data_IF_650232257909
#
_entry.id   IF_650232257909
#
_cell.length_a   1.000
_cell.length_b   1.000
_cell.length_c   1.000
_cell.angle_alpha   90.00
_cell.angle_beta   90.00
_cell.angle_gamma   90.00
#
_symmetry.space_group_name_H-M   'P 1'
#
loop_
_entity.id
_entity.type
_entity.pdbx_description
1 polymer ?
#
# COMPACT_ATOMS: atom_id res chain seq x y z
N UNK A 1 -38.69 -26.89 -46.96
CA UNK A 1 -38.48 -25.87 -47.09
C UNK A 1 -38.74 -24.87 -45.46
N UNK A 2 -37.45 -24.65 -44.73
CA UNK A 2 -37.27 -23.92 -43.73
C UNK A 2 -36.11 -23.47 -43.86
N UNK A 3 -35.83 -21.73 -44.31
CA UNK A 3 -34.62 -21.18 -44.40
C UNK A 3 -34.61 -20.92 -42.93
N UNK A 4 -33.74 -21.11 -42.24
CA UNK A 4 -32.90 -20.97 -40.80
C UNK A 4 -32.58 -19.68 -41.96
N UNK A 5 -32.81 -18.27 -41.13
CA UNK A 5 -32.22 -16.97 -41.42
C UNK A 5 -30.88 -17.00 -40.80
N UNK A 6 -29.81 -16.67 -41.09
CA UNK A 6 -28.57 -16.04 -40.58
C UNK A 6 -28.82 -14.84 -40.22
N UNK A 7 -29.20 -14.88 -38.91
CA UNK A 7 -29.43 -13.60 -38.00
C UNK A 7 -27.81 -12.76 -38.19
N UNK A 8 -27.48 -11.71 -39.42
CA UNK A 8 -26.75 -10.66 -39.38
C UNK A 8 -26.76 -10.19 -38.26
N UNK A 9 -25.45 -10.09 -37.18
CA UNK A 9 -24.81 -9.29 -36.35
C UNK A 9 -24.50 -8.57 -37.13
N UNK A 10 -25.50 -7.07 -36.95
CA UNK A 10 -24.81 -5.75 -37.63
C UNK A 10 -23.77 -5.76 -36.95
N UNK A 11 -22.20 -5.79 -37.73
CA UNK A 11 -20.79 -4.85 -37.01
C UNK A 11 -21.36 -3.99 -36.27
N UNK A 12 -21.71 -3.60 -34.87
CA UNK A 12 -21.69 -2.62 -34.48
C UNK A 12 -20.72 -1.55 -34.95
N UNK A 13 -21.21 -0.37 -35.95
CA UNK A 13 -20.40 0.46 -36.00
C UNK A 13 -19.81 1.48 -34.40
N UNK A 14 -19.05 1.66 -34.35
CA UNK A 14 -17.84 2.28 -33.10
C UNK A 14 -18.51 3.91 -33.56
N UNK A 15 -18.80 4.04 -32.42
CA UNK A 15 -19.24 5.78 -32.22
C UNK A 15 -17.46 6.64 -32.28
N UNK A 16 -18.16 7.91 -32.91
CA UNK A 16 -17.16 8.47 -33.37
C UNK A 16 -16.80 9.66 -32.30
N UNK A 17 -15.76 9.72 -32.12
CA UNK A 17 -15.05 10.86 -31.01
C UNK A 17 -14.32 12.03 -31.45
N UNK A 18 -14.34 12.89 -31.78
CA UNK A 18 -13.39 14.28 -31.80
C UNK A 18 -12.85 14.38 -30.68
N UNK A 19 -11.03 14.60 -30.58
CA UNK A 19 -10.03 14.80 -29.46
C UNK A 19 -9.73 16.55 -30.16
N UNK A 20 -9.66 17.26 -29.38
CA UNK A 20 -9.32 18.29 -29.84
C UNK A 20 -8.16 19.08 -28.60
N UNK A 21 -7.24 19.19 -28.97
CA UNK A 21 -5.77 20.05 -28.88
C UNK A 21 -5.99 21.49 -28.99
N UNK A 22 -6.18 22.23 -27.76
CA UNK A 22 -5.49 23.41 -28.28
C UNK A 22 -4.90 24.20 -26.68
N UNK A 23 -4.61 25.36 -27.06
CA UNK A 23 -3.19 26.05 -26.37
C UNK A 23 -2.36 26.44 -26.95
N UNK A 24 -0.69 26.16 -26.10
CA UNK A 24 -0.16 25.89 -26.18
C UNK A 24 0.72 24.21 -26.71
N UNK A 25 1.73 24.30 -27.63
CA UNK A 25 2.49 22.75 -27.67
C UNK A 25 2.91 22.19 -26.29
N UNK A 26 2.82 22.63 -25.53
CA UNK A 26 3.97 22.63 -24.20
C UNK A 26 3.99 21.04 -23.65
N UNK A 27 4.73 20.76 -23.80
CA UNK A 27 5.54 19.65 -23.04
C UNK A 27 4.73 17.93 -23.33
N UNK A 28 4.15 18.22 -24.55
CA UNK A 28 3.46 17.16 -25.33
C UNK A 28 4.22 15.82 -25.61
N UNK A 29 5.25 16.17 -25.73
CA UNK A 29 6.52 14.37 -25.83
C UNK A 29 6.20 13.95 -24.55
N UNK A 30 6.65 14.45 -23.23
CA UNK A 30 6.47 14.28 -22.34
C UNK A 30 5.11 13.50 -21.77
N UNK A 31 4.07 13.87 -22.00
CA UNK A 31 2.73 13.58 -21.51
C UNK A 31 2.19 12.61 -22.57
N UNK A 32 2.72 12.48 -23.65
CA UNK A 32 1.73 11.76 -25.07
C UNK A 32 1.80 10.17 -24.75
N UNK A 33 2.27 9.60 -24.16
CA UNK A 33 2.28 8.06 -23.78
C UNK A 33 1.33 8.17 -22.62
N UNK A 34 1.23 8.56 -21.84
CA UNK A 34 0.16 8.93 -20.69
C UNK A 34 -1.37 9.09 -21.31
N UNK A 35 -1.30 9.81 -22.40
CA UNK A 35 -2.54 10.25 -23.38
C UNK A 35 -2.76 9.05 -24.47
N UNK A 36 -1.91 8.81 -24.79
CA UNK A 36 -1.96 7.28 -25.19
C UNK A 36 -2.46 6.05 -24.43
N UNK A 37 -2.14 5.75 -23.57
CA UNK A 37 -2.54 4.79 -22.66
C UNK A 37 -3.74 4.86 -21.96
N UNK A 38 -3.92 6.08 -21.51
CA UNK A 38 -5.29 6.81 -20.55
C UNK A 38 -6.50 7.09 -21.04
N UNK A 39 -6.35 7.40 -22.37
CA UNK A 39 -7.25 8.25 -23.84
C UNK A 39 -7.62 7.92 -24.78
N UNK A 40 -6.43 7.32 -25.58
CA UNK A 40 -6.49 6.65 -26.47
C UNK A 40 -6.79 5.37 -26.87
N UNK A 41 -6.20 4.21 -25.88
CA UNK A 41 -6.43 2.85 -26.25
C UNK A 41 -7.68 2.65 -25.13
N UNK A 42 -7.79 3.39 -24.28
CA UNK A 42 -9.27 3.30 -23.78
C UNK A 42 -10.42 3.26 -24.45
N UNK A 43 -10.66 4.57 -24.96
CA UNK A 43 -11.48 4.98 -25.76
C UNK A 43 -11.63 4.52 -26.86
N UNK A 44 -11.02 3.72 -27.54
CA UNK A 44 -10.66 3.20 -29.24
C UNK A 44 -11.32 1.98 -28.98
N UNK A 45 -11.63 1.75 -27.48
CA UNK A 45 -12.74 0.63 -27.69
C UNK A 45 -13.83 0.74 -28.10
N UNK A 46 -14.66 1.70 -27.93
CA UNK A 46 -15.67 2.33 -27.92
C UNK A 46 -16.01 3.27 -29.01
N UNK A 47 -14.96 3.85 -29.56
CA UNK A 47 -14.70 5.12 -30.75
C UNK A 47 -13.93 4.24 -31.49
N UNK A 48 -14.16 4.98 -32.92
CA UNK A 48 -13.25 5.64 -33.53
C UNK A 48 -12.94 6.99 -33.30
N UNK A 49 -11.46 7.08 -33.39
CA UNK A 49 -10.97 8.79 -32.78
C UNK A 49 -10.12 9.43 -33.87
N UNK A 50 -10.73 10.82 -34.09
CA UNK A 50 -10.01 11.46 -34.91
C UNK A 50 -9.48 12.67 -33.92
N UNK A 51 -8.17 12.75 -34.14
CA UNK A 51 -7.49 14.37 -33.14
C UNK A 51 -7.53 15.60 -34.20
N UNK A 52 -7.50 16.64 -33.78
CA UNK A 52 -7.62 18.04 -33.92
C UNK A 52 -6.59 18.72 -33.14
N UNK A 53 -6.06 19.80 -33.73
CA UNK A 53 -5.14 20.37 -33.20
C UNK A 53 -5.11 21.78 -33.63
N UNK A 54 -4.85 22.68 -32.81
CA UNK A 54 -4.85 24.32 -33.20
C UNK A 54 -3.58 24.61 -32.14
N UNK A 55 -2.41 24.63 -32.93
CA UNK A 55 -1.51 25.68 -31.59
C UNK A 55 -0.64 26.91 -32.26
N UNK A 56 0.05 27.93 -31.12
CA UNK A 56 0.50 28.63 -31.87
C UNK A 56 1.97 28.28 -32.08
N UNK A 57 2.64 29.23 -32.84
CA UNK A 57 4.33 29.43 -33.27
C UNK A 57 5.00 29.22 -32.23
N UNK A 58 4.60 29.13 -31.05
CA UNK A 58 5.96 29.01 -30.33
C UNK A 58 5.27 28.04 -28.89
N UNK A 59 6.34 27.76 -28.33
CA UNK A 59 5.85 26.33 -27.19
C UNK A 59 4.80 26.92 -26.09
N UNK A 60 5.23 28.30 -25.36
CA UNK A 60 5.03 28.89 -24.25
C UNK A 60 4.87 30.30 -24.82
N UNK A 61 3.70 31.30 -24.53
CA UNK A 61 4.05 32.74 -24.32
C UNK A 61 4.04 32.96 -22.97
N UNK A 62 4.73 34.62 -22.74
CA UNK A 62 5.08 34.90 -21.27
C UNK A 62 4.64 36.28 -21.39
N UNK A 63 4.03 37.02 -22.64
CA UNK A 63 3.15 38.16 -22.64
C UNK A 63 1.98 38.47 -22.69
N UNK A 64 1.79 38.89 -21.21
CA UNK A 64 0.31 38.77 -20.54
C UNK A 64 -0.13 40.67 -20.95
N UNK A 65 0.71 41.16 -21.66
CA UNK A 65 0.72 42.73 -21.86
C UNK A 65 -0.78 43.64 -21.92
N UNK A 66 -1.79 42.64 -22.89
CA UNK A 66 -3.52 43.07 -22.93
C UNK A 66 -3.69 42.37 -22.28
N UNK A 67 -3.63 41.13 -21.59
CA UNK A 67 -4.49 40.17 -20.68
C UNK A 67 -5.13 41.29 -19.83
N UNK A 68 -6.48 40.90 -19.53
CA UNK A 68 -7.48 41.75 -18.72
C UNK A 68 -7.45 41.54 -16.97
N UNK A 69 -6.98 40.23 -17.21
CA UNK A 69 -6.81 39.54 -15.79
C UNK A 69 -5.34 39.65 -14.91
N UNK A 70 -5.00 39.89 -13.63
CA UNK A 70 -4.15 38.98 -13.16
C UNK A 70 -4.34 37.67 -12.94
N UNK A 71 -2.78 36.70 -13.77
CA UNK A 71 -2.81 35.82 -13.56
C UNK A 71 -2.48 35.39 -11.77
N UNK A 72 -2.86 34.50 -11.16
CA UNK A 72 -2.28 34.26 -10.30
C UNK A 72 -0.65 33.59 -9.69
N UNK A 73 -0.30 33.07 -10.97
CA UNK A 73 1.06 32.55 -11.43
C UNK A 73 1.59 33.07 -12.16
N UNK A 74 1.94 35.03 -12.22
CA UNK A 74 2.43 36.07 -12.93
C UNK A 74 3.59 35.90 -12.37
N UNK A 75 4.46 35.81 -11.15
CA UNK A 75 5.86 35.77 -10.47
C UNK A 75 6.13 34.17 -10.77
N UNK A 76 5.82 33.12 -11.19
CA UNK A 76 5.86 31.89 -11.36
C UNK A 76 6.77 31.41 -12.75
N UNK A 77 7.28 31.31 -13.40
CA UNK A 77 8.13 30.35 -14.79
C UNK A 77 7.84 29.10 -14.61
N UNK A 78 6.87 28.59 -14.98
CA UNK A 78 6.68 27.27 -15.34
C UNK A 78 7.34 26.63 -16.39
N UNK A 79 8.07 27.24 -17.19
CA UNK A 79 7.97 26.98 -18.82
C UNK A 79 10.13 27.68 -19.12
N UNK A 80 10.76 27.48 -18.04
CA UNK A 80 12.00 28.32 -18.29
C UNK A 80 12.82 28.44 -20.02
N UNK A 81 12.69 26.97 -20.43
CA UNK A 81 13.61 26.75 -21.50
C UNK A 81 12.50 27.40 -23.05
N UNK A 82 11.16 27.11 -22.46
CA UNK A 82 10.16 27.18 -23.71
C UNK A 82 9.34 28.59 -23.88
N UNK A 83 9.77 29.25 -22.86
CA UNK A 83 8.79 30.75 -23.12
C UNK A 83 9.61 31.06 -24.18
N UNK A 84 8.70 31.85 -25.11
CA UNK A 84 8.83 32.44 -26.56
C UNK A 84 9.70 31.57 -27.38
N UNK A 85 9.93 30.51 -27.21
CA UNK A 85 10.84 29.33 -28.45
C UNK A 85 9.85 29.28 -28.93
N UNK A 86 10.13 29.01 -30.62
CA UNK A 86 9.26 28.72 -31.64
C UNK A 86 9.40 27.41 -31.34
N UNK A 87 8.52 26.96 -33.09
CA UNK A 87 7.77 25.56 -32.67
C UNK A 87 9.16 25.40 -34.23
N UNK A 88 10.08 24.64 -34.23
CA UNK A 88 10.83 23.75 -35.77
C UNK A 88 10.02 23.50 -36.03
N UNK A 89 10.58 22.80 -37.33
CA UNK A 89 10.17 22.04 -38.57
C UNK A 89 10.14 20.62 -37.48
N UNK A 90 11.17 20.34 -36.89
CA UNK A 90 11.20 19.13 -36.31
C UNK A 90 10.20 19.08 -35.43
N UNK A 91 9.85 19.88 -34.62
CA UNK A 91 8.87 19.57 -33.34
C UNK A 91 7.37 19.77 -34.21
N UNK A 92 6.95 19.77 -35.26
CA UNK A 92 6.06 19.94 -36.41
C UNK A 92 5.91 18.50 -36.66
N UNK A 93 6.72 17.92 -37.34
CA UNK A 93 7.06 16.52 -37.22
C UNK A 93 6.81 15.30 -36.36
N UNK A 94 7.32 15.73 -35.46
CA UNK A 94 6.97 14.99 -34.04
C UNK A 94 5.71 15.50 -33.68
N UNK A 95 4.95 16.32 -33.37
CA UNK A 95 3.43 16.85 -33.20
C UNK A 95 2.63 15.39 -34.27
N UNK A 96 3.25 15.77 -35.75
CA UNK A 96 2.49 14.63 -36.88
C UNK A 96 2.86 13.42 -36.25
N UNK A 97 3.50 13.32 -36.42
CA UNK A 97 3.71 11.57 -36.02
C UNK A 97 3.66 11.14 -34.63
N UNK A 98 3.69 11.57 -33.55
CA UNK A 98 2.69 11.58 -32.54
C UNK A 98 0.89 11.09 -32.45
N UNK A 99 0.96 12.84 -32.53
CA UNK A 99 -0.64 12.70 -32.83
C UNK A 99 -1.21 12.19 -33.53
N UNK A 100 -1.10 12.24 -35.36
CA UNK A 100 -1.71 11.57 -36.76
C UNK A 100 -2.69 12.58 -36.51
N UNK A 101 -2.87 13.85 -36.37
CA UNK A 101 -3.99 14.42 -36.78
C UNK A 101 -4.82 14.59 -37.90
N UNK A 102 -6.37 14.46 -37.84
CA UNK A 102 -7.09 14.64 -39.23
C UNK A 102 -6.95 16.22 -39.86
N UNK A 103 -6.53 17.33 -38.76
CA UNK A 103 -6.15 18.39 -38.98
C UNK A 103 -5.57 19.05 -37.81
N UNK A 104 -4.32 19.75 -38.65
CA UNK A 104 -3.46 21.12 -37.76
C UNK A 104 -3.29 22.21 -38.09
N UNK A 105 -3.65 23.00 -37.51
CA UNK A 105 -3.22 24.32 -37.82
C UNK A 105 -2.04 25.15 -36.71
N UNK A 106 -1.03 25.70 -37.46
CA UNK A 106 -0.15 26.46 -36.24
C UNK A 106 -0.03 27.93 -36.81
N UNK A 107 -0.66 28.56 -35.55
CA UNK A 107 -0.86 30.13 -35.94
C UNK A 107 0.30 31.21 -35.27
N UNK A 108 0.75 32.13 -35.94
CA UNK A 108 1.58 33.34 -35.10
C UNK A 108 0.55 33.98 -34.51
N UNK A 109 0.91 33.79 -32.73
CA UNK A 109 0.19 34.47 -31.81
C UNK A 109 0.73 35.93 -31.89
N UNK A 110 -0.47 36.78 -31.88
CA UNK A 110 0.31 38.55 -32.23
C UNK A 110 0.48 39.46 -30.85
N UNK A 111 1.44 40.16 -30.37
CA UNK A 111 1.80 40.03 -29.24
C UNK A 111 1.06 41.15 -28.62
N UNK A 112 0.36 40.72 -27.49
CA UNK A 112 -0.74 40.93 -25.88
C UNK A 112 -1.78 40.06 -26.69
N UNK A 113 -1.70 39.53 -27.63
CA UNK A 113 -2.92 38.49 -27.69
C UNK A 113 -3.38 37.53 -26.70
N UNK A 114 -4.28 37.45 -26.14
CA UNK A 114 -5.15 36.51 -25.20
C UNK A 114 -5.73 35.72 -26.20
N UNK A 115 -4.68 34.50 -26.23
CA UNK A 115 -5.08 33.22 -27.01
C UNK A 115 -5.85 32.05 -26.59
N UNK A 116 -6.45 31.75 -25.54
CA UNK A 116 -7.83 30.75 -25.29
C UNK A 116 -8.86 30.79 -26.12
N UNK A 117 -9.66 31.70 -26.19
CA UNK A 117 -10.98 31.61 -26.80
C UNK A 117 -11.04 31.67 -28.27
N UNK A 118 -9.41 31.91 -28.78
CA UNK A 118 -9.29 32.03 -30.48
C UNK A 118 -8.95 30.66 -30.75
N UNK A 119 -7.84 29.91 -29.09
CA UNK A 119 -7.27 28.54 -29.85
C UNK A 119 -8.69 27.49 -30.03
N UNK A 120 -9.54 27.48 -29.14
CA UNK A 120 -10.89 26.81 -29.07
C UNK A 120 -11.74 27.01 -29.95
N UNK A 121 -12.23 28.04 -30.63
CA UNK A 121 -12.42 28.57 -32.11
C UNK A 121 -11.86 27.89 -33.22
N UNK A 122 -10.45 28.23 -33.30
CA UNK A 122 -10.05 27.70 -34.24
C UNK A 122 -9.61 25.86 -34.31
N UNK A 123 -9.70 25.30 -33.37
CA UNK A 123 -9.51 23.84 -33.00
C UNK A 123 -11.15 22.84 -33.34
N UNK A 124 -12.24 23.88 -32.77
CA UNK A 124 -13.63 23.18 -33.07
C UNK A 124 -14.12 23.63 -34.68
N UNK A 125 -13.26 24.56 -35.55
CA UNK A 125 -13.88 25.40 -37.00
C UNK A 125 -12.75 23.81 -37.92
N UNK A 126 -11.95 22.93 -37.52
CA UNK A 126 -10.58 22.28 -38.23
C UNK A 126 -11.94 20.94 -38.24
N UNK A 127 -11.95 21.02 -36.81
CA UNK A 127 -13.40 19.53 -36.93
C UNK A 127 -14.48 19.94 -37.97
N UNK A 128 -15.04 20.94 -37.23
CA UNK A 128 -16.55 21.03 -38.04
C UNK A 128 -16.30 21.14 -39.71
N UNK A 129 -15.00 21.64 -39.68
CA UNK A 129 -15.14 21.69 -41.43
C UNK A 129 -14.36 20.08 -42.10
N UNK A 130 -14.06 19.25 -41.00
CA UNK A 130 -13.93 18.00 -41.24
C UNK A 130 -14.96 17.02 -41.22
N UNK A 131 -16.11 17.33 -40.17
CA UNK A 131 -17.06 17.20 -40.30
C UNK A 131 -18.07 17.09 -41.63
N UNK A 132 -18.35 18.28 -42.19
CA UNK A 132 -18.62 18.95 -42.85
C UNK A 132 -18.35 18.08 -45.06
N UNK A 133 -16.99 17.91 -44.77
CA UNK A 133 -16.19 16.76 -46.03
C UNK A 133 -16.53 15.94 -45.72
N UNK A 134 -16.51 15.22 -44.76
CA UNK A 134 -16.79 13.64 -44.47
C UNK A 134 -18.23 13.13 -44.33
N UNK A 135 -19.09 14.37 -44.41
CA UNK A 135 -20.21 14.07 -44.27
C UNK A 135 -21.05 13.18 -42.91
N UNK A 136 -20.35 13.68 -41.62
CA UNK A 136 -20.77 12.33 -40.70
C UNK A 136 -20.29 13.71 -39.33
N UNK A 137 -21.25 13.41 -38.52
CA UNK A 137 -21.00 14.32 -37.08
C UNK A 137 -20.40 13.44 -35.68
N UNK A 138 -19.51 13.83 -35.19
CA UNK A 138 -19.10 13.06 -33.88
C UNK A 138 -20.23 13.10 -33.04
N UNK A 139 -20.09 12.00 -32.50
CA UNK A 139 -20.80 11.60 -31.23
C UNK A 139 -20.70 11.70 -29.65
N UNK A 140 -19.35 12.39 -29.78
CA UNK A 140 -18.62 13.09 -28.43
C UNK A 140 -17.78 13.83 -28.96
N UNK A 141 -17.55 14.99 -28.27
CA UNK A 141 -16.23 15.47 -28.09
C UNK A 141 -15.61 15.93 -26.76
N UNK A 142 -13.89 15.69 -26.89
CA UNK A 142 -13.30 15.86 -25.84
C UNK A 142 -12.31 17.02 -25.98
N UNK A 143 -12.17 17.59 -25.17
CA UNK A 143 -10.92 18.79 -25.04
C UNK A 143 -10.03 18.67 -24.17
N UNK A 144 -8.41 19.03 -24.68
CA UNK A 144 -7.89 19.06 -23.66
C UNK A 144 -6.13 20.29 -24.18
N UNK A 145 -5.29 20.00 -23.23
CA UNK A 145 -4.17 20.64 -23.62
C UNK A 145 -2.91 19.82 -23.97
N UNK A 146 -2.14 19.58 -24.75
CA UNK A 146 -0.94 18.98 -24.49
C UNK A 146 -0.22 18.64 -23.78
N UNK A 147 -0.35 19.69 -22.56
CA UNK A 147 0.60 19.68 -21.48
C UNK A 147 -0.23 19.24 -20.36
N UNK A 148 -1.01 18.07 -20.68
CA UNK A 148 -2.06 17.48 -19.58
C UNK A 148 -0.82 15.62 -19.40
N UNK A 149 -0.87 15.41 -18.25
CA UNK A 149 -0.07 14.53 -17.85
C UNK A 149 -1.67 13.34 -17.78
N UNK A 150 -2.15 12.40 -18.05
CA UNK A 150 -3.74 11.60 -17.89
C UNK A 150 -2.90 10.31 -17.30
N UNK A 151 -2.90 10.27 -15.88
CA UNK A 151 -1.90 9.39 -14.75
C UNK A 151 -3.09 7.74 -15.08
N UNK A 152 -4.36 8.20 -15.01
CA UNK A 152 -5.44 6.99 -14.91
C UNK A 152 -6.46 7.27 -16.06
N UNK A 153 -6.53 5.75 -16.40
CA UNK A 153 -7.77 5.69 -17.47
C UNK A 153 -8.30 6.21 -17.55
N UNK A 154 -9.39 6.84 -18.30
CA UNK A 154 -10.70 7.60 -18.37
C UNK A 154 -11.68 6.90 -19.43
N UNK A 155 -12.61 6.67 -19.33
CA UNK A 155 -13.76 5.87 -20.13
C UNK A 155 -14.68 6.67 -20.52
N UNK A 156 -14.80 7.83 -21.69
CA UNK A 156 -16.03 9.07 -21.77
C UNK A 156 -17.36 8.36 -22.02
N UNK A 157 -17.14 7.10 -22.82
CA UNK A 157 -18.98 6.45 -23.05
C UNK A 157 -19.64 6.07 -21.48
N UNK A 158 -18.74 5.96 -20.89
CA UNK A 158 -19.19 5.42 -19.29
C UNK A 158 -19.74 6.59 -18.41
N UNK A 159 -19.05 7.16 -18.45
CA UNK A 159 -19.69 8.69 -17.79
C UNK A 159 -20.93 9.02 -19.29
N UNK A 160 -21.16 9.29 -20.28
CA UNK A 160 -22.36 9.28 -21.01
C UNK A 160 -23.46 8.46 -20.80
N UNK A 161 -23.74 6.99 -20.92
CA UNK A 161 -24.36 6.23 -20.66
C UNK A 161 -24.61 6.51 -19.32
N UNK A 162 -23.89 6.07 -18.26
CA UNK A 162 -24.39 6.46 -17.06
C UNK A 162 -25.22 7.76 -16.98
N UNK A 163 -25.16 8.99 -17.44
CA UNK A 163 -26.28 10.07 -17.22
C UNK A 163 -27.13 9.92 -17.98
N UNK A 164 -27.21 9.01 -18.92
CA UNK A 164 -28.85 8.50 -20.15
C UNK A 164 -30.06 8.27 -19.88
N UNK A 165 -29.33 7.13 -17.94
CA UNK A 165 -30.24 6.53 -17.19
C UNK A 165 -30.74 7.51 -16.43
N UNK A 166 -30.46 8.76 -16.66
CA UNK A 166 -31.47 10.15 -15.52
C UNK A 166 -32.27 10.72 -16.12
N UNK A 167 -33.06 10.61 -16.92
CA UNK A 167 -33.87 11.42 -18.22
C UNK A 167 -34.48 12.62 -17.25
N UNK A 168 -35.09 12.45 -16.13
CA UNK A 168 -34.83 13.90 -15.44
C UNK A 168 -34.41 14.89 -15.59
N UNK A 169 -32.98 14.65 -16.02
CA UNK A 169 -31.33 15.64 -16.38
C UNK A 169 -31.40 16.09 -17.48
N UNK A 170 -32.18 15.33 -18.40
CA UNK A 170 -31.92 15.88 -20.01
C UNK A 170 -31.72 17.43 -20.15
N UNK A 171 -30.66 17.82 -20.09
CA UNK A 171 -29.86 19.05 -20.60
C UNK A 171 -28.52 18.89 -21.33
N UNK A 172 -28.08 19.65 -21.72
CA UNK A 172 -26.62 19.89 -22.21
C UNK A 172 -25.72 19.79 -21.35
N UNK A 173 -24.77 19.12 -21.46
CA UNK A 173 -23.87 18.44 -20.46
C UNK A 173 -22.45 18.77 -20.90
N UNK A 174 -21.16 19.19 -19.84
CA UNK A 174 -20.23 19.22 -20.14
C UNK A 174 -19.49 18.41 -18.88
N UNK A 175 -19.03 17.56 -19.09
CA UNK A 175 -18.54 16.41 -17.82
C UNK A 175 -16.78 17.03 -17.89
N UNK A 176 -16.64 17.68 -16.82
CA UNK A 176 -15.19 18.25 -16.55
C UNK A 176 -14.61 17.15 -15.37
N UNK A 177 -12.98 17.22 -15.70
CA UNK A 177 -11.98 17.11 -14.37
C UNK A 177 -11.71 18.21 -13.52
N UNK A 178 -11.49 17.91 -12.41
CA UNK A 178 -11.85 18.71 -11.39
C UNK A 178 -11.16 19.30 -10.39
N UNK A 179 -10.21 19.97 -9.54
CA UNK A 179 -9.56 20.44 -8.32
C UNK A 179 -10.28 20.47 -6.84
N UNK A 180 -11.46 20.05 -6.95
CA UNK A 180 -12.16 19.70 -5.64
C UNK A 180 -11.24 18.69 -4.65
N UNK A 181 -11.38 19.12 -3.87
CA UNK A 181 -10.20 18.83 -2.74
C UNK A 181 -9.02 18.51 -3.01
N UNK A 182 -8.45 18.73 -4.31
CA UNK A 182 -6.99 18.62 -4.42
C UNK A 182 -6.16 19.93 -4.50
N UNK A 183 -6.93 21.29 -5.13
CA UNK A 183 -6.17 22.60 -4.59
C UNK A 183 -7.59 23.70 -4.19
N UNK A 184 -8.41 23.01 -4.16
CA UNK A 184 -9.85 23.67 -2.73
C UNK A 184 -9.82 22.44 -1.93
N UNK A 185 -9.82 23.46 -1.05
CA UNK A 185 -10.49 22.64 0.60
C UNK A 185 -12.19 22.47 0.55
N UNK A 186 -12.94 22.69 -0.44
CA UNK A 186 -14.31 23.06 -0.60
C UNK A 186 -14.72 22.69 -2.31
N UNK A 187 -15.69 21.69 -2.18
CA UNK A 187 -16.43 21.36 -3.70
C UNK A 187 -17.57 22.08 -3.54
N UNK A 188 -17.62 23.05 -4.39
CA UNK A 188 -18.89 23.56 -4.55
C UNK A 188 -19.23 23.16 -5.71
N UNK A 189 -20.59 22.62 -6.26
CA UNK A 189 -20.85 21.66 -7.03
C UNK A 189 -21.79 22.95 -8.35
N UNK A 190 -21.65 24.03 -8.49
CA UNK A 190 -21.92 25.16 -9.26
C UNK A 190 -21.12 25.66 -9.68
N UNK A 191 -19.62 25.06 -8.90
CA UNK A 191 -18.32 25.86 -9.35
C UNK A 191 -17.17 24.94 -9.39
N UNK A 192 -17.40 24.03 -11.11
CA UNK A 192 -16.50 23.06 -11.61
C UNK A 192 -15.12 23.42 -11.96
N UNK A 193 -14.39 24.10 -11.28
CA UNK A 193 -12.76 24.30 -11.53
C UNK A 193 -11.79 23.89 -12.66
N UNK A 194 -11.25 23.53 -13.29
CA UNK A 194 -10.08 23.18 -13.79
C UNK A 194 -11.06 23.26 -15.42
N UNK A 195 -12.26 23.15 -15.36
CA UNK A 195 -13.06 22.38 -16.99
C UNK A 195 -12.21 23.67 -18.04
N UNK A 196 -11.52 24.32 -17.65
CA UNK A 196 -10.84 25.20 -18.90
C UNK A 196 -10.11 24.47 -19.45
N UNK A 197 -9.06 23.27 -18.91
CA UNK A 197 -8.25 22.11 -19.30
C UNK A 197 -8.37 20.84 -19.60
N UNK A 198 -9.53 20.39 -19.44
CA UNK A 198 -10.02 18.87 -19.55
C UNK A 198 -11.85 18.87 -19.51
N UNK A 199 -12.13 18.39 -20.20
CA UNK A 199 -13.86 18.28 -20.34
C UNK A 199 -14.09 17.84 -21.95
N UNK A 200 -15.38 17.02 -21.64
CA UNK A 200 -15.94 16.33 -22.68
C UNK A 200 -17.85 16.52 -22.70
N UNK A 201 -18.00 16.73 -23.86
CA UNK A 201 -19.25 16.46 -24.21
C UNK A 201 -19.88 16.21 -25.31
N UNK A 202 -21.20 16.05 -25.77
CA UNK A 202 -21.70 15.89 -26.93
C UNK A 202 -22.14 16.92 -27.86
N UNK A 203 -22.39 18.20 -27.23
CA UNK A 203 -22.72 18.93 -28.01
C UNK A 203 -21.70 19.87 -28.68
N UNK A 204 -21.94 20.79 -29.69
CA UNK A 204 -21.19 21.60 -29.85
C UNK A 204 -21.19 22.98 -28.88
N UNK A 205 -20.31 23.35 -28.32
CA UNK A 205 -20.00 24.59 -27.14
C UNK A 205 -19.40 25.61 -28.33
N UNK A 206 -19.77 27.12 -27.94
CA UNK A 206 -19.35 28.11 -28.47
C UNK A 206 -17.98 28.37 -27.56
N UNK A 207 -16.83 28.66 -28.01
CA UNK A 207 -15.84 28.98 -27.37
C UNK A 207 -15.86 30.17 -25.78
N UNK A 208 -17.07 30.93 -26.96
CA UNK A 208 -17.31 32.14 -25.74
C UNK A 208 -18.21 31.35 -24.35
N UNK A 209 -19.33 30.38 -24.81
CA UNK A 209 -19.68 29.70 -23.72
C UNK A 209 -18.58 28.94 -22.61
N UNK A 210 -17.41 29.28 -22.74
CA UNK A 210 -16.13 28.31 -22.32
C UNK A 210 -15.80 29.57 -21.55
N UNK A 211 -16.08 30.76 -21.52
CA UNK A 211 -15.34 31.86 -21.30
C UNK A 211 -16.04 32.12 -20.35
N UNK A 212 -15.53 32.62 -18.43
CA UNK A 212 -15.56 33.00 -17.31
C UNK A 212 -16.19 31.85 -16.16
N UNK A 213 -15.93 31.56 -15.17
CA UNK A 213 -15.96 30.87 -13.71
C UNK A 213 -17.59 31.04 -13.76
N UNK A 214 -18.08 29.66 -13.74
CA UNK A 214 -19.30 29.34 -13.39
C UNK A 214 -20.65 29.88 -14.33
N UNK A 215 -21.43 28.88 -14.69
CA UNK A 215 -22.38 29.44 -16.07
C UNK A 215 -22.93 30.59 -15.49
N UNK A 216 -23.16 31.54 -16.07
CA UNK A 216 -23.67 32.99 -15.98
C UNK A 216 -24.91 32.79 -16.62
N UNK A 217 -25.00 31.50 -17.30
CA UNK A 217 -26.35 31.16 -17.67
C UNK A 217 -26.44 29.64 -17.90
N UNK A 218 -27.10 29.19 -16.77
CA UNK A 218 -26.89 27.92 -15.96
C UNK A 218 -27.92 27.17 -16.74
N UNK A 219 -28.82 27.80 -17.86
CA UNK A 219 -29.59 27.58 -18.84
C UNK A 219 -29.18 26.66 -20.35
N UNK A 220 -27.62 27.36 -20.05
CA UNK A 220 -27.14 26.72 -21.77
C UNK A 220 -26.77 25.58 -21.91
N UNK A 221 -25.85 25.46 -20.44
CA UNK A 221 -24.98 23.97 -20.41
C UNK A 221 -24.71 23.77 -18.86
N UNK A 222 -25.32 22.47 -18.45
CA UNK A 222 -25.06 21.80 -17.08
C UNK A 222 -23.38 21.33 -16.73
N UNK A 223 -22.34 22.36 -15.61
CA UNK A 223 -21.50 21.97 -16.31
C UNK A 223 -21.39 20.51 -14.54
N UNK A 224 -20.58 19.47 -15.17
CA UNK A 224 -20.73 18.35 -13.85
C UNK A 224 -19.10 18.50 -13.60
N UNK A 225 -18.71 17.94 -13.00
CA UNK A 225 -17.61 17.54 -11.88
C UNK A 225 -17.45 15.87 -11.78
N UNK A 226 -16.76 15.16 -13.00
CA UNK A 226 -16.63 13.76 -12.91
C UNK A 226 -15.45 13.41 -11.54
N UNK A 227 -15.87 12.17 -11.51
CA UNK A 227 -14.82 11.44 -10.28
C UNK A 227 -13.00 10.92 -11.01
N UNK A 228 -12.85 12.17 -12.02
CA UNK A 228 -11.47 12.85 -12.57
C UNK A 228 -10.56 13.77 -11.84
N UNK A 229 -9.76 14.00 -10.83
CA UNK A 229 -9.34 14.76 -10.37
C UNK A 229 -7.99 15.65 -10.44
N UNK A 230 -7.81 16.92 -10.37
CA UNK A 230 -6.58 17.54 -10.40
C UNK A 230 -5.27 16.92 -9.61
N UNK A 231 -4.14 16.68 -9.91
CA UNK A 231 -2.99 15.87 -9.11
C UNK A 231 -3.48 14.20 -8.66
N UNK A 232 -4.41 13.42 -8.29
CA UNK A 232 -4.86 12.74 -8.71
C UNK A 232 -4.76 11.86 -9.78
N UNK A 233 -5.82 12.02 -10.91
CA UNK A 233 -5.76 11.18 -12.14
C UNK A 233 -5.51 11.97 -13.40
N UNK A 234 -4.90 13.21 -12.74
CA UNK A 234 -4.48 13.94 -14.23
C UNK A 234 -3.35 15.04 -13.88
N UNK A 235 -2.54 15.85 -14.47
CA UNK A 235 -1.75 16.94 -13.91
C UNK A 235 -1.83 17.66 -14.91
N UNK A 236 -1.68 18.86 -15.13
CA UNK A 236 -0.77 19.71 -15.75
C UNK A 236 0.56 19.62 -15.50
N UNK A 237 1.21 19.26 -16.70
CA UNK A 237 2.86 18.60 -16.51
C UNK A 237 3.88 19.91 -16.88
N UNK A 238 4.70 20.63 -16.04
CA UNK A 238 5.37 21.74 -16.30
C UNK A 238 6.19 21.23 -16.27
N UNK A 239 7.21 22.18 -17.21
CA UNK A 239 8.73 22.01 -17.12
C UNK A 239 9.83 22.36 -15.60
N UNK A 240 9.13 23.08 -15.02
CA UNK A 240 9.47 23.20 -13.35
C UNK A 240 8.35 23.35 -12.40
N UNK A 241 8.51 22.75 -11.27
CA UNK A 241 7.25 23.07 -10.51
C UNK A 241 7.67 23.63 -9.52
N UNK A 242 7.77 24.95 -9.36
CA UNK A 242 7.77 26.19 -8.23
C UNK A 242 6.70 26.36 -8.00
N UNK A 243 6.27 26.21 -6.85
CA UNK A 243 5.55 26.72 -5.58
C UNK A 243 4.35 25.85 -5.66
N UNK A 244 3.95 24.85 -6.09
CA UNK A 244 2.49 24.07 -5.74
C UNK A 244 2.52 23.95 -4.27
N UNK A 245 3.15 23.91 -3.50
CA UNK A 245 3.21 24.00 -2.51
C UNK A 245 1.91 23.79 -1.52
N UNK A 246 0.99 24.91 -1.29
CA UNK A 246 -0.14 25.24 -0.70
C UNK A 246 -1.23 23.82 -0.68
N UNK A 247 -1.08 23.41 -2.46
CA UNK A 247 -2.22 22.26 -1.81
C UNK A 247 -1.63 20.80 -1.68
N UNK A 248 -0.36 20.86 -2.07
CA UNK A 248 0.68 19.11 -1.22
C UNK A 248 1.01 19.80 0.74
N UNK A 249 1.23 20.57 0.81
CA UNK A 249 0.99 21.57 2.12
C UNK A 249 -0.34 20.66 2.61
N UNK A 250 -1.45 20.88 2.36
CA UNK A 250 -2.74 20.36 3.40
C UNK A 250 -2.67 18.73 2.83
N UNK A 251 -2.58 18.53 1.58
CA UNK A 251 -2.68 16.99 1.65
C UNK A 251 -1.30 15.76 2.40
N UNK A 252 -0.19 17.02 2.74
CA UNK A 252 0.67 16.39 3.25
C UNK A 252 0.45 16.73 5.18
N UNK A 253 -0.32 17.54 5.74
CA UNK A 253 -1.02 18.03 6.76
C UNK A 253 -1.31 16.84 7.54
N UNK A 254 -2.51 16.32 5.91
CA UNK A 254 -4.22 15.73 6.14
C UNK A 254 -3.26 13.49 6.55
N UNK A 255 -1.82 13.68 5.59
CA UNK A 255 -1.25 12.74 5.71
C UNK A 255 -0.80 12.23 7.45
N UNK A 256 -0.10 13.64 7.82
CA UNK A 256 1.18 13.76 9.13
C UNK A 256 -0.15 13.20 10.17
N UNK A 257 -1.20 14.03 10.03
CA UNK A 257 -2.17 13.97 11.31
C UNK A 257 -2.96 11.93 11.60
N UNK A 258 -2.73 11.52 9.95
CA UNK A 258 -3.49 10.31 10.07
C UNK A 258 -2.46 9.44 10.52
N UNK A 259 -1.28 9.50 10.16
CA UNK A 259 0.44 8.93 10.92
C UNK A 259 0.33 8.90 11.94
N UNK A 260 -0.33 10.19 12.35
CA UNK A 260 0.42 10.60 14.28
C UNK A 260 -0.94 9.80 14.69
N UNK A 261 -2.21 9.72 13.89
CA UNK A 261 -3.34 9.00 14.73
C UNK A 261 -2.98 7.14 14.69
N UNK A 262 -2.57 7.05 13.38
CA UNK A 262 -2.04 5.84 13.47
C UNK A 262 -1.08 5.15 14.73
N UNK A 263 -0.03 5.99 14.78
CA UNK A 263 0.72 5.46 15.92
C UNK A 263 0.30 5.89 17.26
N UNK A 264 -0.79 6.44 16.89
CA UNK A 264 -1.28 7.07 18.73
C UNK A 264 -2.25 5.74 19.35
N UNK A 265 -2.87 5.01 18.04
CA UNK A 265 -3.90 4.07 18.04
C UNK A 265 -2.61 2.82 18.20
N UNK A 266 -1.62 2.40 17.55
CA UNK A 266 -0.74 1.50 17.80
C UNK A 266 -0.29 1.12 19.34
N UNK A 267 0.01 3.01 19.43
CA UNK A 267 0.31 2.48 20.73
C UNK A 267 -0.47 1.96 22.34
N UNK A 268 -1.62 2.37 22.03
CA UNK A 268 -2.29 2.51 22.86
C UNK A 268 -2.71 0.72 22.78
N UNK A 269 -3.09 0.30 21.63
CA UNK A 269 -3.10 -0.89 21.27
C UNK A 269 -2.51 -2.13 22.39
N UNK A 270 -0.80 -1.66 22.01
CA UNK A 270 -0.05 -2.14 22.88
C UNK A 270 -0.12 -1.98 24.66
N UNK A 271 -0.37 -0.62 24.64
CA UNK A 271 -0.44 -1.04 26.26
C UNK A 271 -1.65 -1.46 26.99
N UNK A 272 -2.63 -1.57 26.26
CA UNK A 272 -4.05 -2.30 26.57
C UNK A 272 -3.54 -3.96 26.75
N UNK A 273 -2.81 -4.40 25.41
CA UNK A 273 -2.68 -6.11 25.90
C UNK A 273 -1.78 -6.12 27.10
N UNK A 274 -0.83 -4.85 27.07
CA UNK A 274 0.41 -5.28 28.48
C UNK A 274 -0.39 -4.88 29.85
N UNK A 275 -1.78 -4.13 30.04
CA UNK A 275 -2.69 -4.05 30.60
C UNK A 275 -3.12 -5.32 31.36
N UNK A 276 -3.74 -5.94 30.15
CA UNK A 276 -4.82 -7.72 29.93
C UNK A 276 -3.49 -8.67 30.68
N UNK A 277 -2.64 -8.27 29.86
CA UNK A 277 -1.70 -9.17 30.37
C UNK A 277 -0.81 -9.09 31.65
N UNK A 278 -0.84 -7.87 32.69
CA UNK A 278 -0.61 -7.73 33.96
C UNK A 278 -1.66 -8.16 34.48
N UNK A 279 -3.08 -7.70 34.37
CA UNK A 279 -4.38 -8.30 34.95
C UNK A 279 -4.20 -9.81 35.29
N UNK A 280 -4.28 -10.65 34.21
CA UNK A 280 -4.41 -11.95 33.79
C UNK A 280 -3.47 -13.07 35.02
N UNK A 281 -1.64 -11.88 34.43
CA UNK A 281 -0.83 -12.51 36.02
C UNK A 281 -1.55 -12.33 37.30
N UNK A 282 -1.92 -11.21 37.64
CA UNK A 282 -2.25 -11.14 38.54
C UNK A 282 -3.37 -11.84 39.48
N UNK A 283 -4.55 -12.40 38.27
CA UNK A 283 -5.67 -13.37 38.79
C UNK A 283 -4.96 -14.76 38.56
N UNK A 284 -4.00 -15.09 37.96
CA UNK A 284 -3.35 -16.07 37.85
C UNK A 284 -2.52 -16.53 39.51
N UNK A 285 -1.97 -15.48 39.52
CA UNK A 285 -1.35 -15.66 41.04
C UNK A 285 -2.50 -16.11 42.41
N UNK A 286 -3.31 -14.90 42.37
CA UNK A 286 -4.18 -15.04 43.37
C UNK A 286 -4.70 -16.51 43.43
N UNK A 287 -5.20 -17.06 42.31
CA UNK A 287 -5.92 -18.10 42.08
C UNK A 287 -4.90 -19.50 42.75
N UNK A 288 -3.66 -19.83 42.19
CA UNK A 288 -2.15 -19.81 42.95
C UNK A 288 -2.31 -20.08 44.74
N UNK A 289 -1.89 -18.72 44.55
CA UNK A 289 -2.30 -18.58 46.59
C UNK A 289 -3.77 -19.38 46.88
N UNK A 290 -4.62 -18.85 46.73
CA UNK A 290 -6.28 -19.59 47.30
C UNK A 290 -5.85 -20.69 47.09
N UNK A 291 -5.34 -21.63 46.00
CA UNK A 291 -5.17 -23.05 46.17
C UNK A 291 -4.12 -23.61 46.72
N UNK A 292 -2.98 -22.93 47.37
CA UNK A 292 -2.00 -23.21 48.00
C UNK A 292 -2.45 -23.20 49.75
N UNK A 293 -3.55 -21.98 50.18
CA UNK A 293 -4.15 -22.21 51.57
C UNK A 293 -5.11 -23.50 51.86
N UNK A 294 -5.93 -23.60 50.63
CA UNK A 294 -6.96 -25.06 50.51
C UNK A 294 -6.56 -25.80 50.90
N UNK A 295 -4.86 -26.06 50.02
CA UNK A 295 -4.08 -27.28 50.67
C UNK A 295 -3.73 -27.18 52.21
N UNK A 296 -2.97 -26.19 52.66
CA UNK A 296 -2.64 -25.78 54.31
C UNK A 296 -3.92 -26.01 55.24
N UNK A 297 -5.14 -25.89 55.09
CA UNK A 297 -6.23 -26.27 55.30
C UNK A 297 -6.57 -27.34 55.52
N UNK A 298 -6.76 -28.31 54.24
CA UNK A 298 -6.47 -29.64 54.18
C UNK A 298 -5.20 -30.48 55.05
N UNK A 299 -4.63 -29.94 55.48
CA UNK A 299 -3.22 -30.74 55.99
C UNK A 299 -3.04 -30.65 57.19
N UNK A 300 -3.91 -29.37 57.67
CA UNK A 300 -3.82 -29.12 59.22
C UNK A 300 -5.09 -29.86 59.84
N UNK A 301 -6.67 -30.04 59.27
CA UNK A 301 -7.43 -31.28 59.52
C UNK A 301 -7.16 -32.55 59.34
N UNK A 302 -6.12 -32.85 58.31
CA UNK A 302 -5.48 -34.27 58.71
C UNK A 302 -4.62 -34.31 60.01
N UNK A 303 -3.67 -33.26 59.91
CA UNK A 303 -2.76 -33.39 61.68
C UNK A 303 -3.82 -33.70 62.43
N UNK A 304 -5.20 -32.55 62.58
CA UNK A 304 -6.00 -32.78 63.71
C UNK A 304 -6.89 -33.69 63.90
N UNK A 305 -7.00 -34.59 63.02
CA UNK A 305 -7.69 -35.80 62.59
C UNK A 305 -7.01 -36.98 63.25
N UNK A 306 -6.09 -37.35 62.57
CA UNK A 306 -4.97 -38.19 63.70
C UNK A 306 -4.53 -37.83 64.51
N UNK A 307 -4.47 -36.48 65.52
CA UNK A 307 -4.56 -36.30 66.86
C UNK A 307 -5.43 -36.43 67.56
N UNK A 308 -6.99 -36.54 67.01
CA UNK A 308 -7.87 -37.07 67.62
C UNK A 308 -8.58 -38.34 67.28
N UNK A 309 -7.17 -39.20 67.03
CA UNK A 309 -7.77 -40.86 66.71
C UNK A 309 -8.94 -41.23 65.63
N UNK A 310 -9.31 -40.54 65.13
CA UNK A 310 -10.43 -40.37 64.02
C UNK A 310 -9.99 -41.15 62.59
N UNK A 311 -10.42 -42.88 62.07
CA UNK A 311 -10.35 -43.36 61.11
C UNK A 311 -10.21 -42.43 59.84
N UNK A 312 -9.66 -41.65 59.15
CA UNK A 312 -10.58 -41.27 57.90
C UNK A 312 -10.49 -41.76 56.69
N UNK A 313 -11.39 -42.55 55.86
CA UNK A 313 -11.43 -42.99 54.96
C UNK A 313 -10.68 -41.90 53.36
N UNK A 314 -9.78 -42.38 52.86
CA UNK A 314 -9.25 -42.00 51.57
C UNK A 314 -9.56 -41.54 50.78
N UNK A 315 -9.46 -40.06 50.88
CA UNK A 315 -9.36 -39.38 49.34
C UNK A 315 -8.22 -38.91 49.32
N UNK A 316 -7.40 -39.51 48.58
CA UNK A 316 -6.46 -38.88 48.01
C UNK A 316 -6.25 -38.13 46.53
N UNK A 317 -6.25 -36.49 47.00
CA UNK A 317 -5.81 -35.99 45.45
C UNK A 317 -4.28 -36.45 45.16
N UNK A 318 -4.61 -36.63 43.50
CA UNK A 318 -3.28 -36.54 42.80
C UNK A 318 -2.30 -35.59 42.83
N UNK A 319 -1.70 -35.39 44.12
CA UNK A 319 -0.74 -33.65 43.72
C UNK A 319 0.55 -34.52 43.12
N UNK A 320 0.46 -33.48 41.91
CA UNK A 320 1.41 -34.10 40.96
C UNK A 320 2.77 -32.71 41.53
N UNK A 321 3.21 -33.09 42.86
CA UNK A 321 5.02 -32.12 43.14
C UNK A 321 5.93 -33.15 41.55
N UNK A 322 6.05 -32.07 41.04
CA UNK A 322 7.04 -31.50 40.21
C UNK A 322 8.15 -31.55 41.10
N UNK A 323 8.60 -32.65 41.93
CA UNK A 323 9.75 -33.12 42.52
C UNK A 323 11.12 -33.19 41.50
N UNK A 324 11.84 -32.01 42.22
CA UNK A 324 13.31 -31.70 41.23
C UNK A 324 13.95 -32.93 42.37
N UNK A 325 13.71 -34.25 42.43
CA UNK A 325 14.40 -34.90 43.34
C UNK A 325 15.22 -36.04 42.98
N UNK A 326 15.54 -35.70 41.16
CA UNK A 326 16.52 -36.85 40.37
C UNK A 326 17.95 -36.17 40.38
N UNK A 327 19.25 -36.66 39.85
CA UNK A 327 19.94 -36.38 39.34
C UNK A 327 19.81 -36.50 37.97
N UNK A 328 18.42 -37.27 37.13
CA UNK A 328 18.13 -37.60 35.78
C UNK A 328 17.68 -36.07 35.53
N UNK A 329 15.99 -35.72 36.16
CA UNK A 329 15.80 -34.47 35.49
C UNK A 329 16.85 -33.28 35.63
N UNK A 330 17.51 -32.67 36.65
CA UNK A 330 18.79 -32.25 36.72
C UNK A 330 19.22 -32.11 35.35
N UNK A 331 20.20 -33.18 35.16
CA UNK A 331 20.51 -33.77 33.65
C UNK A 331 19.60 -33.08 32.32
N UNK A 332 18.53 -33.83 32.19
CA UNK A 332 17.79 -33.08 31.43
C UNK A 332 17.31 -31.51 31.52
N UNK A 333 17.43 -31.17 32.33
CA UNK A 333 17.57 -29.66 32.44
C UNK A 333 18.45 -29.18 32.13
N UNK A 334 19.61 -29.29 31.67
CA UNK A 334 20.71 -28.60 31.36
C UNK A 334 20.78 -28.42 29.88
N UNK A 335 21.02 -26.63 29.61
CA UNK A 335 21.12 -26.52 28.34
C UNK A 335 21.52 -27.35 26.91
N UNK A 336 22.46 -28.54 26.97
CA UNK A 336 22.67 -28.62 25.84
C UNK A 336 21.42 -29.98 25.98
N UNK A 337 21.02 -30.66 26.58
CA UNK A 337 19.44 -31.51 26.46
C UNK A 337 18.88 -31.09 25.83
N UNK A 338 18.44 -29.73 26.43
CA UNK A 338 16.83 -28.68 25.65
C UNK A 338 17.42 -28.38 24.48
N UNK A 339 18.77 -28.07 24.11
CA UNK A 339 19.10 -27.32 22.86
C UNK A 339 19.16 -28.97 21.65
N UNK A 340 19.65 -29.79 22.30
CA UNK A 340 19.29 -31.70 21.45
C UNK A 340 18.23 -32.08 21.43
N UNK A 341 17.18 -32.26 22.14
CA UNK A 341 15.77 -32.09 22.26
C UNK A 341 15.19 -31.65 21.07
N UNK A 342 15.63 -30.25 21.39
CA UNK A 342 15.13 -29.55 19.81
C UNK A 342 15.13 -29.64 18.92
N UNK A 343 16.76 -29.77 18.19
CA UNK A 343 16.95 -30.09 17.30
C UNK A 343 16.55 -31.88 16.62
N UNK A 344 16.35 -32.22 17.58
CA UNK A 344 15.56 -33.78 17.22
C UNK A 344 14.20 -33.25 16.72
N UNK A 345 13.54 -32.60 17.76
CA UNK A 345 12.14 -32.33 17.31
C UNK A 345 11.82 -31.58 16.04
N UNK A 346 12.85 -30.80 15.82
CA UNK A 346 12.52 -29.62 14.47
C UNK A 346 13.15 -29.73 13.38
N UNK A 347 13.77 -31.44 13.29
CA UNK A 347 14.45 -32.30 11.96
C UNK A 347 13.55 -32.93 11.73
N UNK A 348 12.44 -33.31 11.96
CA UNK A 348 11.51 -34.14 11.48
C UNK A 348 10.65 -33.30 10.48
N UNK A 349 10.74 -32.49 10.22
CA UNK A 349 9.76 -31.65 9.17
C UNK A 349 10.24 -30.45 8.37
N UNK A 350 10.41 -30.08 6.92
CA UNK A 350 10.53 -28.72 6.72
C UNK A 350 10.66 -27.42 7.37
N UNK A 351 9.23 -27.30 7.88
CA UNK A 351 9.14 -26.22 8.32
C UNK A 351 9.64 -26.27 10.18
N UNK A 352 9.97 -27.40 10.30
CA UNK A 352 10.79 -27.59 11.54
C UNK A 352 11.86 -26.78 11.56
N UNK A 353 12.72 -27.17 10.27
CA UNK A 353 13.98 -26.91 9.72
C UNK A 353 14.30 -25.13 9.94
N UNK A 354 12.94 -24.50 9.19
CA UNK A 354 12.48 -23.00 9.25
C UNK A 354 12.14 -22.38 10.65
N UNK A 355 11.67 -22.70 11.56
CA UNK A 355 11.87 -22.60 12.74
C UNK A 355 12.59 -22.35 13.92
N UNK A 356 13.46 -23.98 13.13
CA UNK A 356 14.53 -23.70 14.42
C UNK A 356 15.60 -22.89 15.05
N UNK A 357 16.06 -21.81 14.27
CA UNK A 357 16.92 -20.97 14.66
C UNK A 357 16.54 -20.31 15.91
N UNK A 358 15.21 -19.73 15.52
CA UNK A 358 14.13 -19.08 16.56
C UNK A 358 14.02 -19.67 18.12
N UNK A 359 13.84 -21.21 17.43
CA UNK A 359 13.21 -22.40 19.04
C UNK A 359 14.68 -22.33 19.85
N UNK A 360 16.07 -22.64 18.89
CA UNK A 360 17.09 -22.34 19.54
C UNK A 360 17.43 -21.39 20.24
N UNK A 361 17.26 -20.42 19.64
CA UNK A 361 17.13 -18.77 20.38
C UNK A 361 16.84 -18.71 21.59
N UNK A 362 15.51 -18.84 21.64
CA UNK A 362 14.36 -18.60 23.03
C UNK A 362 14.86 -19.68 24.05
N UNK A 363 14.77 -20.81 23.49
CA UNK A 363 15.49 -21.58 24.09
C UNK A 363 16.59 -21.84 25.21
N UNK A 364 18.07 -21.03 24.65
CA UNK A 364 19.17 -19.90 25.43
C UNK A 364 18.92 -19.40 25.84
N UNK A 365 18.34 -18.00 25.37
CA UNK A 365 17.67 -17.41 26.47
C UNK A 365 16.48 -17.40 27.56
N UNK A 366 15.84 -17.99 27.54
CA UNK A 366 14.97 -18.80 28.58
C UNK A 366 16.16 -19.50 29.49
N UNK A 367 16.30 -20.43 29.16
CA UNK A 367 17.46 -21.24 30.02
C UNK A 367 18.14 -20.35 30.97
N UNK A 368 18.91 -19.02 30.04
CA UNK A 368 19.50 -18.22 31.00
C UNK A 368 18.88 -17.22 31.87
N UNK A 369 17.55 -16.67 31.28
CA UNK A 369 17.09 -16.29 32.93
C UNK A 369 15.96 -17.34 33.80
N UNK A 370 16.29 -18.52 33.40
CA UNK A 370 15.89 -19.66 34.36
C UNK A 370 17.10 -19.60 35.63
N UNK A 371 18.17 -19.44 35.19
CA UNK A 371 19.65 -19.87 35.52
C UNK A 371 19.56 -18.28 36.71
N UNK A 372 19.26 -17.13 35.86
CA UNK A 372 19.48 -15.85 37.09
C UNK A 372 18.49 -15.95 38.11
N UNK A 373 17.19 -16.11 37.49
CA UNK A 373 15.97 -16.12 38.63
C UNK A 373 16.43 -17.44 39.62
N UNK A 374 17.27 -17.67 39.12
CA UNK A 374 17.24 -19.28 40.47
C UNK A 374 18.47 -18.82 41.48
N UNK A 375 19.88 -18.04 40.90
CA UNK A 375 20.86 -17.14 41.35
C UNK A 375 19.90 -16.13 42.58
N UNK A 376 19.27 -15.49 42.14
CA UNK A 376 18.52 -14.71 42.79
C UNK A 376 17.87 -15.37 43.82
N UNK A 377 16.99 -16.54 43.36
CA UNK A 377 16.39 -17.24 44.71
C UNK A 377 17.31 -17.59 45.82
N UNK A 378 18.85 -18.47 45.45
CA UNK A 378 19.31 -18.47 46.46
C UNK A 378 20.31 -17.47 47.21
N UNK A 379 19.95 -16.20 46.49
CA UNK A 379 20.93 -14.95 47.24
C UNK A 379 19.28 -14.33 48.19
N UNK A 380 18.27 -14.47 48.24
CA UNK A 380 17.17 -14.05 48.75
C UNK A 380 17.21 -15.15 50.00
N UNK A 381 17.76 -16.66 49.91
CA UNK A 381 17.21 -17.42 51.30
C UNK A 381 17.99 -18.86 50.97
N UNK A 382 19.49 -18.61 51.01
CA UNK A 382 20.16 -19.94 50.54
C UNK A 382 19.84 -21.23 50.59
N UNK A 383 18.80 -21.71 51.72
CA UNK A 383 18.47 -22.89 52.11
C UNK A 383 17.29 -23.98 50.89
N UNK A 384 17.07 -22.94 49.87
CA UNK A 384 17.05 -22.96 48.42
C UNK A 384 18.04 -23.68 47.38
N UNK A 385 19.35 -23.29 47.65
CA UNK A 385 20.02 -24.13 46.69
C UNK A 385 19.88 -25.86 46.86
N UNK A 386 19.91 -26.58 45.29
CA UNK A 386 20.11 -27.34 45.59
C UNK A 386 21.23 -28.10 45.91
N UNK A 387 21.20 -29.48 46.33
CA UNK A 387 22.20 -30.18 46.65
C UNK A 387 23.58 -30.54 45.88
N UNK A 388 25.04 -30.72 45.77
CA UNK A 388 25.91 -31.19 44.72
C UNK A 388 25.03 -32.35 43.92
N UNK A 389 25.24 -32.64 42.68
CA UNK A 389 24.58 -33.51 41.25
C UNK A 389 24.75 -34.74 42.00
N UNK A 390 26.03 -34.87 42.65
CA UNK A 390 26.57 -36.36 43.21
C UNK A 390 26.05 -37.13 44.67
N UNK A 391 25.13 -36.08 44.91
CA UNK A 391 24.45 -36.60 46.54
C UNK A 391 23.48 -36.72 46.06
N UNK A 392 22.56 -37.12 44.63
CA UNK A 392 21.51 -37.60 44.29
C UNK A 392 21.49 -39.41 44.42
N UNK A 393 21.03 -40.10 44.86
CA UNK A 393 20.60 -41.44 44.95
C UNK A 393 20.28 -41.84 43.67
N UNK A 394 20.37 -41.20 42.44
CA UNK A 394 20.15 -42.03 41.18
C UNK A 394 21.36 -41.14 40.18
N UNK A 395 22.30 -40.52 41.09
CA UNK A 395 23.31 -39.87 40.10
C UNK A 395 24.30 -40.85 39.32
N UNK A 396 24.95 -41.89 39.46
CA UNK A 396 25.27 -43.04 38.83
C UNK A 396 24.61 -42.96 37.73
N UNK A 397 23.29 -43.73 37.30
CA UNK A 397 22.33 -43.97 36.79
C UNK A 397 22.47 -42.83 36.02
N UNK A 398 22.00 -41.59 36.26
CA UNK A 398 21.66 -40.20 35.95
C UNK A 398 23.04 -39.39 34.51
N UNK A 399 23.77 -40.02 35.27
CA UNK A 399 25.46 -39.84 34.17
C UNK A 399 24.90 -40.40 33.06
N UNK A 400 24.58 -41.61 32.56
CA UNK A 400 24.00 -42.44 31.17
C UNK A 400 23.51 -41.34 30.23
N UNK A 401 22.59 -40.38 30.95
CA UNK A 401 21.63 -39.42 30.01
C UNK A 401 23.05 -38.22 29.78
N UNK A 402 24.03 -38.39 30.10
CA UNK A 402 25.40 -36.99 29.51
C UNK A 402 25.73 -37.56 28.17
N UNK A 403 25.88 -39.04 28.52
CA UNK A 403 26.09 -40.13 26.79
C UNK A 403 24.83 -40.08 26.08
N UNK A 404 23.68 -39.68 25.91
CA UNK A 404 22.80 -39.57 25.19
C UNK A 404 22.96 -39.00 23.94
N UNK A 405 22.38 -39.52 22.56
CA UNK A 405 22.29 -39.26 21.21
C UNK A 405 21.55 -37.35 21.89
N UNK A 406 21.21 -37.13 22.14
CA UNK A 406 20.38 -35.84 22.73
C UNK A 406 21.15 -34.60 23.21
N UNK A 407 21.79 -36.09 24.53
CA UNK A 407 22.51 -34.29 25.05
C UNK A 407 24.06 -34.59 24.40
N UNK A 408 24.41 -35.17 23.53
CA UNK A 408 25.70 -35.09 23.05
C UNK A 408 25.56 -34.17 21.51
N UNK A 409 24.40 -34.33 21.04
CA UNK A 409 23.40 -33.18 19.72
C UNK A 409 24.21 -31.87 20.33
N UNK A 410 22.86 -31.45 21.32
CA UNK A 410 23.30 -30.20 22.19
C UNK A 410 24.82 -29.99 22.39
N UNK A 411 25.60 -30.44 22.57
CA UNK A 411 27.07 -30.28 23.12
C UNK A 411 27.61 -29.90 22.00
N UNK A 412 27.37 -30.36 20.65
CA UNK A 412 28.32 -30.37 19.66
C UNK A 412 28.11 -28.56 19.05
N UNK A 413 26.27 -29.15 18.79
CA UNK A 413 25.85 -27.72 18.84
C UNK A 413 26.01 -26.35 19.44
N UNK A 414 26.42 -26.64 20.67
CA UNK A 414 27.31 -25.57 21.74
C UNK A 414 28.85 -25.33 21.50
N UNK A 415 29.44 -25.86 20.77
CA UNK A 415 31.14 -26.20 20.81
C UNK A 415 30.65 -25.99 19.05
N UNK A 416 29.88 -25.74 18.18
CA UNK A 416 29.78 -25.17 16.78
C UNK A 416 29.70 -23.51 17.16
N UNK A 417 28.52 -23.40 17.86
CA UNK A 417 28.24 -21.74 18.09
C UNK A 417 29.55 -21.13 18.65
N UNK A 418 30.30 -21.81 19.42
CA UNK A 418 31.62 -20.80 19.95
C UNK A 418 32.87 -20.91 18.77
N UNK A 419 32.55 -21.80 17.67
CA UNK A 419 33.28 -21.32 16.72
C UNK A 419 32.92 -21.29 15.29
N UNK A 420 31.82 -20.27 15.30
CA UNK A 420 31.20 -19.78 14.54
C UNK A 420 31.46 -19.25 13.26
N UNK A 421 32.97 -18.39 13.55
CA UNK A 421 33.35 -18.28 12.99
C UNK A 421 34.66 -18.54 11.94
N UNK A 422 35.00 -19.88 13.02
CA UNK A 422 36.08 -20.64 12.04
C UNK A 422 35.22 -22.21 11.17
N UNK A 423 34.09 -21.99 10.20
CA UNK A 423 32.99 -22.93 9.86
C UNK A 423 32.52 -24.05 10.40
N UNK A 424 32.47 -23.41 12.23
CA UNK A 424 31.52 -24.58 12.80
C UNK A 424 30.47 -25.02 12.65
N UNK A 425 29.64 -24.46 12.45
CA UNK A 425 28.18 -24.97 12.19
C UNK A 425 28.25 -25.77 10.51
N UNK A 426 29.34 -25.97 9.64
CA UNK A 426 29.55 -26.41 8.64
C UNK A 426 30.07 -27.71 8.90
N UNK A 427 30.84 -27.56 9.99
CA UNK A 427 31.64 -29.20 10.36
C UNK A 427 30.60 -29.80 11.16
N UNK A 428 29.63 -29.19 11.99
CA UNK A 428 28.24 -29.51 12.86
C UNK A 428 27.98 -30.32 12.20
N UNK A 429 27.38 -29.51 11.09
CA UNK A 429 26.00 -30.36 10.35
C UNK A 429 26.52 -31.92 9.05
N UNK A 430 27.90 -31.40 8.74
CA UNK A 430 28.60 -32.65 7.81
C UNK A 430 29.55 -33.28 8.60
N UNK A 431 29.97 -33.15 9.73
CA UNK A 431 30.86 -34.23 10.37
C UNK A 431 30.19 -34.61 11.51
N UNK A 432 29.62 -33.63 12.81
CA UNK A 432 29.61 -33.82 13.85
C UNK A 432 28.43 -34.62 14.18
N UNK A 433 27.33 -34.53 13.47
CA UNK A 433 26.05 -34.72 13.48
C UNK A 433 25.80 -36.59 12.72
N UNK A 434 26.85 -36.70 11.71
CA UNK A 434 26.54 -38.00 11.02
C UNK A 434 27.90 -38.58 11.99
N UNK A 435 28.63 -38.61 12.79
CA UNK A 435 30.14 -38.86 13.46
C UNK A 435 28.90 -39.78 14.59
N UNK A 436 27.88 -38.61 15.07
CA UNK A 436 26.80 -38.74 16.71
C UNK A 436 26.17 -40.31 16.17
N UNK A 437 25.59 -39.92 15.20
CA UNK A 437 24.48 -40.79 14.64
C UNK A 437 25.34 -41.89 14.41
N UNK A 438 26.26 -42.13 13.79
CA UNK A 438 26.91 -43.72 13.72
C UNK A 438 26.99 -44.06 15.20
N UNK A 439 27.56 -43.35 15.82
CA UNK A 439 28.09 -44.10 17.08
C UNK A 439 26.34 -44.35 18.20
N UNK A 440 25.36 -43.47 18.17
CA UNK A 440 23.96 -44.01 18.46
C UNK A 440 23.82 -45.38 17.62
N UNK A 441 23.69 -46.04 16.58
CA UNK A 441 23.62 -46.58 16.02
C UNK A 441 24.36 -48.19 16.10
N UNK A 442 25.53 -47.63 16.54
CA UNK A 442 26.12 -48.85 17.25
C UNK A 442 26.59 -49.20 18.35
N UNK A 443 25.87 -48.44 19.66
CA UNK A 443 25.22 -49.17 21.03
C UNK A 443 24.15 -49.17 20.77
#
# INVERSE_FOLDING_TARGET
>A
MTNIGLINKGKNMKKKLAIHFFGFIRTFRDTYDNFKLNILDVNSQDYEIDIFIHTWDKYNSVDTSKEQFNLWHQEIDYYPTMNEKKISSQDQKDIIDLYQPKKILIEKLEKGVYGYPITLNKVSNLRTTYEKEKGFKYDALLYTRCDIMFKNPIRILGYIDYWKNNPTLDTKIIWCGHSSFSRMAIADPRIVTECDIFWFTKYNINPNDMYHNCPNDINKFLWIGIDYLLNRDFKIWREQYIGDYKANELIYIRKNVLMQKDNEIKKLKSNNKLLEDKWTKKQILELANLEQDLIIKKLESKKLAKSLGLKMSIINPKITFIQANSAKVRIQNHLSYKLGQALIENSKSILGYIRMPYVLSYIKDKHKFEQKAYEEKIKENPNLALPPLETYPDYNEALKEKECFTYKLGEALMQANKNWYGAGYIKFIFKDVPRLKRKYNKN
#
